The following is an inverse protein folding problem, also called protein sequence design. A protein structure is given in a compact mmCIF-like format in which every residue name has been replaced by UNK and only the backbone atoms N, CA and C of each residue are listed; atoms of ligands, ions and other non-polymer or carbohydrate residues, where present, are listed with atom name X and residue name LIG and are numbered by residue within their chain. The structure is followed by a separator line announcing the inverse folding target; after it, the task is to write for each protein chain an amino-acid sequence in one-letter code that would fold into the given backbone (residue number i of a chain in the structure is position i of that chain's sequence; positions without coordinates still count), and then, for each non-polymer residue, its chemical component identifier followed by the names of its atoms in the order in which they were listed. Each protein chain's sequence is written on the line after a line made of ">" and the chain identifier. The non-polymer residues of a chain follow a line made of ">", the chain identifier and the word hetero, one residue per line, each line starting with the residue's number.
data_IF_459459520268
#
_entry.id   IF_459459520268
#
_cell.length_a   1.000
_cell.length_b   1.000
_cell.length_c   1.000
_cell.angle_alpha   90.00
_cell.angle_beta   90.00
_cell.angle_gamma   90.00
#
_symmetry.space_group_name_H-M   'P 1'
#
loop_
_entity.id
_entity.type
_entity.pdbx_description
1 polymer ?
#
# COMPACT_ATOMS: atom_id res chain seq x y z
N UNK A 1 -4.21 22.98 -23.16
CA UNK A 1 -4.26 21.46 -23.59
C UNK A 1 -5.43 20.92 -23.58
N UNK A 2 -6.26 21.18 -24.58
CA UNK A 2 -7.50 20.41 -23.81
C UNK A 2 -8.26 19.21 -23.69
N UNK A 3 -8.19 19.35 -22.25
CA UNK A 3 -8.25 17.70 -21.03
C UNK A 3 -9.54 17.43 -21.43
N UNK A 4 -10.09 16.68 -22.71
CA UNK A 4 -10.97 15.90 -22.81
C UNK A 4 -10.73 14.33 -22.45
N UNK A 5 -10.43 13.76 -21.84
CA UNK A 5 -11.23 11.88 -21.36
C UNK A 5 -12.09 11.84 -22.22
N UNK A 6 -11.83 10.73 -22.96
CA UNK A 6 -12.79 10.41 -23.55
C UNK A 6 -14.19 9.57 -22.89
N UNK A 7 -15.52 9.66 -23.11
CA UNK A 7 -16.32 9.69 -22.83
C UNK A 7 -16.10 7.81 -22.28
N UNK A 8 -15.81 7.00 -22.64
CA UNK A 8 -14.83 5.79 -22.09
C UNK A 8 -13.95 5.79 -21.05
N UNK A 9 -13.43 6.68 -20.84
CA UNK A 9 -12.39 7.02 -19.52
C UNK A 9 -13.39 7.16 -18.44
N UNK A 10 -14.46 7.83 -18.59
CA UNK A 10 -15.51 8.36 -17.70
C UNK A 10 -16.32 6.98 -17.43
N UNK A 11 -16.40 5.79 -18.38
CA UNK A 11 -17.12 5.33 -18.16
C UNK A 11 -16.28 4.01 -17.28
N UNK A 12 -14.83 3.77 -16.99
CA UNK A 12 -14.01 2.78 -16.82
C UNK A 12 -14.06 3.25 -14.98
N UNK A 13 -13.88 5.07 -15.09
CA UNK A 13 -13.71 5.36 -13.54
C UNK A 13 -14.81 5.39 -13.04
N UNK A 14 -16.13 5.11 -13.33
CA UNK A 14 -17.50 5.38 -12.63
C UNK A 14 -17.58 3.60 -12.14
N UNK A 15 -17.02 2.56 -13.45
CA UNK A 15 -17.72 1.24 -13.50
C UNK A 15 -16.11 1.12 -12.05
N UNK A 16 -15.00 1.40 -11.86
CA UNK A 16 -14.18 0.71 -11.09
C UNK A 16 -15.08 1.72 -9.52
N UNK A 17 -15.61 2.49 -9.86
CA UNK A 17 -15.98 3.12 -8.32
C UNK A 17 -17.14 2.00 -7.78
N UNK A 18 -18.42 1.92 -9.09
CA UNK A 18 -19.31 1.33 -8.83
C UNK A 18 -19.26 0.29 -8.72
N UNK A 19 -18.01 -0.97 -9.23
CA UNK A 19 -17.62 -2.12 -8.78
C UNK A 19 -16.91 -2.37 -7.76
N UNK A 20 -16.46 -1.48 -6.94
CA UNK A 20 -15.90 -1.29 -5.58
C UNK A 20 -17.07 -0.74 -4.61
N UNK A 21 -17.96 -0.57 -5.10
CA UNK A 21 -19.24 -0.20 -3.84
C UNK A 21 -20.01 -1.30 -4.35
N UNK A 22 -20.40 -2.09 -5.20
CA UNK A 22 -21.19 -3.63 -5.59
C UNK A 22 -20.15 -4.31 -4.28
N UNK A 23 -19.48 -4.42 -4.42
CA UNK A 23 -18.32 -5.40 -3.90
C UNK A 23 -18.38 -5.41 -1.90
N UNK A 24 -18.72 -3.95 -1.68
CA UNK A 24 -18.77 -3.82 -0.58
C UNK A 24 -20.45 -3.66 -0.58
N UNK A 25 -21.91 -3.59 -0.99
CA UNK A 25 -23.03 -3.73 -0.67
C UNK A 25 -22.64 -5.47 -0.89
N UNK A 26 -22.56 -6.16 -1.65
CA UNK A 26 -22.81 -7.56 -1.56
C UNK A 26 -21.95 -8.11 -0.44
N UNK A 27 -20.81 -7.66 0.10
CA UNK A 27 -20.66 -8.49 1.69
C UNK A 27 -21.32 -7.85 2.54
N UNK A 28 -22.02 -6.95 2.58
CA UNK A 28 -22.75 -6.12 3.54
C UNK A 28 -24.10 -7.17 3.26
N UNK A 29 -24.66 -7.58 2.19
CA UNK A 29 -26.16 -8.20 2.12
C UNK A 29 -26.02 -9.51 2.20
N UNK A 30 -25.40 -9.96 1.78
CA UNK A 30 -24.88 -12.00 1.33
C UNK A 30 -24.43 -12.59 2.84
N UNK A 31 -24.18 -11.60 3.96
CA UNK A 31 -23.61 -12.21 4.90
C UNK A 31 -23.94 -12.76 6.06
N UNK A 32 -25.16 -12.21 6.69
CA UNK A 32 -25.28 -12.72 7.93
C UNK A 32 -24.33 -12.28 9.13
N UNK A 33 -23.28 -11.91 8.51
CA UNK A 33 -21.75 -12.36 8.40
C UNK A 33 -20.88 -10.96 9.79
N UNK A 34 -21.67 -9.85 9.16
CA UNK A 34 -21.17 -8.39 9.88
C UNK A 34 -22.19 -8.60 11.45
N UNK A 35 -22.59 -9.43 11.68
CA UNK A 35 -23.48 -9.49 12.89
C UNK A 35 -22.24 -9.55 14.03
N UNK A 36 -21.46 -9.87 13.99
CA UNK A 36 -20.27 -9.79 15.48
C UNK A 36 -19.02 -9.32 14.64
N UNK A 37 -18.24 -8.61 16.25
CA UNK A 37 -17.09 -7.75 15.91
C UNK A 37 -16.04 -8.64 15.31
N UNK A 38 -16.08 -9.84 15.66
CA UNK A 38 -14.68 -10.66 15.34
C UNK A 38 -15.28 -10.61 13.55
N UNK A 39 -16.32 -11.28 12.56
CA UNK A 39 -16.31 -10.86 11.60
C UNK A 39 -15.88 -10.10 10.61
N UNK A 40 -16.60 -8.50 11.39
CA UNK A 40 -16.20 -6.85 11.09
C UNK A 40 -15.33 -6.55 10.75
N UNK A 41 -14.36 -6.98 11.95
CA UNK A 41 -12.97 -6.10 11.82
C UNK A 41 -12.04 -7.58 11.52
N UNK A 42 -12.18 -8.42 11.98
CA UNK A 42 -11.10 -9.48 11.31
C UNK A 42 -11.36 -11.00 10.34
N UNK A 43 -12.87 -10.69 9.67
CA UNK A 43 -13.26 -11.69 8.86
C UNK A 43 -13.35 -13.29 9.45
N UNK A 44 -13.67 -13.19 10.46
CA UNK A 44 -13.39 -14.38 11.88
C UNK A 44 -12.27 -15.53 11.41
N UNK A 45 -10.81 -14.61 11.13
CA UNK A 45 -9.71 -15.33 10.65
C UNK A 45 -9.79 -16.11 9.75
N UNK A 46 -10.51 -15.84 9.33
CA UNK A 46 -10.62 -16.82 7.26
C UNK A 46 -10.57 -16.09 6.17
N UNK A 47 -9.56 -15.05 6.04
CA UNK A 47 -8.88 -14.39 5.17
C UNK A 47 -8.12 -15.24 4.09
N UNK A 48 -8.52 -15.30 2.90
CA UNK A 48 -7.86 -16.29 1.51
C UNK A 48 -6.29 -15.87 1.36
N UNK A 49 -5.41 -16.47 0.90
CA UNK A 49 -3.97 -16.13 1.24
C UNK A 49 -4.02 -15.04 -0.23
N UNK A 50 -4.32 -15.20 -1.15
CA UNK A 50 -3.81 -14.22 -2.60
C UNK A 50 -4.95 -13.33 -2.37
N UNK A 51 -5.98 -12.96 -1.96
CA UNK A 51 -6.56 -11.43 -1.78
C UNK A 51 -5.48 -10.98 -0.33
N UNK A 52 -5.40 -11.59 0.04
CA UNK A 52 -4.67 -10.48 1.56
C UNK A 52 -3.62 -10.07 0.95
N UNK A 53 -2.56 -11.32 0.53
CA UNK A 53 -1.27 -10.50 -0.03
C UNK A 53 -1.87 -9.17 -1.11
N UNK A 54 -2.49 -9.46 -1.63
CA UNK A 54 -2.64 -8.61 -2.90
C UNK A 54 -2.95 -6.92 -2.06
N UNK A 55 -3.86 -6.62 -0.98
CA UNK A 55 -4.64 -6.12 -0.18
C UNK A 55 -3.50 -5.41 0.86
N UNK A 56 -2.59 -6.57 1.09
CA UNK A 56 -1.09 -5.84 1.91
C UNK A 56 -0.56 -4.66 0.79
N UNK A 57 0.10 -5.53 -0.06
CA UNK A 57 0.52 -4.81 -1.05
C UNK A 57 -0.18 -3.04 -1.70
N UNK A 58 -1.16 -3.66 -1.90
CA UNK A 58 -1.95 -2.34 -2.37
C UNK A 58 -2.35 -1.05 -1.04
N UNK A 59 -2.45 -1.71 0.07
CA UNK A 59 -2.36 -0.60 1.41
C UNK A 59 -0.99 -0.02 1.60
N UNK A 60 0.36 -0.48 0.84
CA UNK A 60 1.47 0.40 0.84
C UNK A 60 1.83 0.79 -0.58
N UNK A 61 0.76 0.74 -1.38
CA UNK A 61 0.59 1.37 -2.51
C UNK A 61 -0.15 2.33 -3.10
N UNK A 62 0.34 3.84 -2.81
CA UNK A 62 -0.08 4.99 -2.72
C UNK A 62 0.42 5.52 -3.84
N UNK A 63 -0.47 6.72 -4.31
CA UNK A 63 -0.09 7.49 -5.23
C UNK A 63 0.87 8.31 -5.16
N UNK A 64 1.13 8.87 -3.86
CA UNK A 64 1.97 9.47 -3.42
C UNK A 64 3.24 8.93 -3.63
N UNK A 65 4.06 7.43 -3.30
CA UNK A 65 4.95 6.94 -3.87
C UNK A 65 4.75 6.54 -5.03
N UNK A 66 4.13 6.32 -6.33
CA UNK A 66 3.74 5.99 -7.70
C UNK A 66 4.08 7.53 -8.14
N UNK A 67 3.74 8.77 -7.89
CA UNK A 67 4.25 9.98 -7.94
C UNK A 67 5.63 10.52 -7.95
N UNK A 68 5.55 10.65 -6.23
CA UNK A 68 7.16 10.82 -5.79
C UNK A 68 8.06 10.03 -6.39
N UNK A 69 7.96 8.55 -6.50
CA UNK A 69 9.32 7.78 -6.94
C UNK A 69 9.71 8.23 -8.40
N UNK A 70 8.21 8.28 -9.12
CA UNK A 70 8.91 8.74 -10.49
C UNK A 70 9.34 9.96 -10.87
N UNK A 71 8.99 11.21 -10.19
CA UNK A 71 9.37 12.26 -10.01
C UNK A 71 10.86 12.12 -9.26
N UNK A 72 11.04 11.57 -8.52
CA UNK A 72 12.43 11.95 -7.81
C UNK A 72 13.50 10.70 -8.94
N UNK A 73 12.85 10.08 -9.67
CA UNK A 73 13.90 9.45 -10.48
C UNK A 73 14.09 10.14 -11.90
N UNK A 74 12.67 10.84 -11.82
CA UNK A 74 12.81 11.99 -13.40
C UNK A 74 13.91 12.70 -13.05
N UNK A 75 14.18 13.51 -11.89
CA UNK A 75 14.43 14.60 -11.90
C UNK A 75 16.33 14.59 -11.06
N UNK A 76 15.99 13.28 -10.37
CA UNK A 76 17.40 13.13 -9.27
C UNK A 76 17.85 11.77 -10.08
N UNK A 77 17.76 10.73 -10.97
CA UNK A 77 18.28 10.13 -11.28
C UNK A 77 17.69 8.21 -10.16
N UNK A 78 18.66 7.26 -11.06
CA UNK A 78 18.17 5.61 -10.44
C UNK A 78 18.80 5.45 -9.05
N UNK A 79 19.35 6.40 -8.32
CA UNK A 79 20.00 5.96 -7.31
C UNK A 79 19.22 5.60 -6.35
N UNK A 80 17.42 6.31 -6.07
CA UNK A 80 17.09 5.80 -5.29
C UNK A 80 15.76 4.05 -5.58
N UNK A 81 16.14 3.85 -7.11
CA UNK A 81 15.75 2.39 -7.26
C UNK A 81 16.86 1.49 -6.57
N UNK A 82 18.21 2.15 -6.85
CA UNK A 82 19.05 1.17 -6.58
C UNK A 82 19.49 0.83 -4.67
N UNK A 83 18.84 1.71 -4.18
CA UNK A 83 19.26 1.64 -2.86
C UNK A 83 18.43 0.93 -1.91
N UNK A 84 17.36 1.90 -1.98
CA UNK A 84 15.71 1.61 -1.27
C UNK A 84 15.09 -0.26 -1.71
N UNK A 85 15.20 -0.44 -3.25
CA UNK A 85 14.90 -1.52 -3.22
C UNK A 85 15.66 -3.14 -2.57
N UNK A 86 17.00 -2.89 -2.07
CA UNK A 86 18.03 -4.18 -1.13
C UNK A 86 17.60 -3.59 0.19
N UNK A 87 17.20 -2.75 0.50
CA UNK A 87 16.86 -1.93 1.77
C UNK A 87 14.96 -2.68 2.05
N UNK A 88 14.23 -2.37 1.07
CA UNK A 88 12.69 -2.85 1.19
C UNK A 88 12.66 -4.87 1.43
N UNK A 89 14.08 -5.13 0.07
CA UNK A 89 14.15 -6.55 0.53
C UNK A 89 14.54 -7.12 1.55
N UNK A 90 15.16 -6.44 2.34
CA UNK A 90 15.70 -6.95 3.59
C UNK A 90 14.67 -6.85 4.55
N UNK A 91 14.06 -5.52 4.50
CA UNK A 91 12.91 -5.21 5.56
C UNK A 91 11.99 -6.68 5.72
N UNK A 92 11.14 -6.49 4.18
CA UNK A 92 10.23 -7.53 4.24
C UNK A 92 10.92 -9.20 4.79
N UNK A 93 11.73 -9.04 4.28
CA UNK A 93 12.44 -10.66 4.70
C UNK A 93 12.60 -10.93 6.40
N UNK A 94 13.48 -9.56 7.27
CA UNK A 94 12.87 -9.47 8.65
C UNK A 94 11.22 -9.59 9.15
N UNK A 95 10.95 -8.75 8.58
CA UNK A 95 9.26 -8.87 8.80
C UNK A 95 8.43 -10.11 8.63
N UNK A 96 9.20 -10.74 7.60
CA UNK A 96 8.38 -12.35 7.78
C UNK A 96 9.34 -13.41 8.86
N UNK A 97 10.40 -12.96 8.84
CA UNK A 97 11.44 -14.31 9.32
C UNK A 97 11.23 -13.64 11.30
N UNK A 98 10.99 -12.73 11.90
CA UNK A 98 11.32 -12.11 13.19
C UNK A 98 9.81 -11.50 13.90
N UNK A 99 9.33 -10.72 12.83
CA UNK A 99 8.30 -9.62 13.04
C UNK A 99 6.80 -10.61 13.56
N UNK A 100 6.81 -11.19 11.85
CA UNK A 100 5.17 -12.25 12.05
C UNK A 100 5.16 -13.14 12.90
N UNK A 101 6.29 -14.14 13.11
CA UNK A 101 6.24 -14.89 13.63
C UNK A 101 5.71 -15.01 15.65
N UNK A 102 6.35 -13.25 15.82
CA UNK A 102 6.36 -13.33 16.99
C UNK A 102 4.92 -12.27 17.31
N UNK A 103 4.76 -11.44 16.07
CA UNK A 103 3.05 -10.74 16.44
C UNK A 103 1.72 -11.64 16.33
N UNK A 104 2.02 -12.63 15.41
CA UNK A 104 1.06 -13.20 15.21
C UNK A 104 0.16 -14.35 16.22
N UNK A 105 1.45 -15.13 16.78
CA UNK A 105 0.70 -15.62 17.73
C UNK A 105 -0.63 -15.04 19.25
N UNK A 106 -0.13 -13.89 18.93
CA UNK A 106 -0.82 -13.14 20.12
C UNK A 106 -1.89 -12.83 19.93
N UNK A 107 -2.17 -13.07 18.67
CA UNK A 107 -3.88 -13.20 17.88
C UNK A 107 -4.56 -11.83 18.36
N UNK A 108 -3.72 -10.87 18.22
CA UNK A 108 -4.22 -9.19 18.85
C UNK A 108 -5.09 -8.62 17.85
N UNK A 109 -6.44 -7.99 18.29
CA UNK A 109 -7.30 -6.91 17.42
C UNK A 109 -6.56 -5.59 17.26
N UNK A 110 -6.38 -5.17 18.23
CA UNK A 110 -5.24 -3.69 17.67
C UNK A 110 -4.01 -4.60 18.30
N UNK A 111 -2.94 -3.91 17.72
CA UNK A 111 -1.25 -3.80 17.55
C UNK A 111 -1.35 -3.24 19.19
N UNK A 112 -2.10 -1.91 19.75
CA UNK A 112 -1.64 -1.31 20.89
C UNK A 112 -2.50 -2.31 21.99
N UNK A 113 -3.18 -3.51 21.88
CA UNK A 113 -2.98 -4.12 23.03
C UNK A 113 -2.12 -4.90 23.32
N UNK A 114 -1.07 -4.65 22.74
CA UNK A 114 0.46 -5.46 22.75
C UNK A 114 0.67 -4.62 24.09
N UNK A 115 0.39 -3.39 24.04
CA UNK A 115 1.16 -2.45 25.15
C UNK A 115 0.53 -2.64 26.55
N UNK A 116 -0.56 -2.91 26.42
CA UNK A 116 -1.50 -3.43 27.52
C UNK A 116 -0.94 -4.65 28.23
N UNK A 117 -0.90 -5.83 27.37
CA UNK A 117 0.03 -7.10 27.82
C UNK A 117 1.41 -6.62 28.05
N UNK A 118 1.90 -6.04 27.75
CA UNK A 118 3.72 -5.65 27.91
C UNK A 118 3.89 -5.30 29.09
N UNK A 119 3.07 -4.02 29.64
CA UNK A 119 3.40 -3.14 30.46
C UNK A 119 2.40 -3.34 31.43
N UNK A 120 1.27 -4.34 31.25
CA UNK A 120 0.29 -4.48 32.36
C UNK A 120 -0.16 -3.03 32.72
N UNK A 121 -0.96 -2.20 31.66
CA UNK A 121 -1.60 -0.84 31.75
C UNK A 121 -2.31 -0.69 30.91
N UNK A 122 -3.68 -0.49 31.13
CA UNK A 122 -4.91 -0.42 30.26
C UNK A 122 -4.36 1.87 29.44
N UNK A 123 -3.55 2.38 30.75
CA UNK A 123 -3.50 3.94 30.02
C UNK A 123 -2.59 3.71 28.75
N UNK A 124 -1.75 3.32 29.18
CA UNK A 124 -0.82 2.89 27.90
C UNK A 124 -0.86 2.55 26.80
N UNK A 125 -2.12 1.52 26.63
CA UNK A 125 -3.03 1.11 25.49
C UNK A 125 -3.59 2.12 24.79
N UNK A 126 -4.42 3.15 25.67
CA UNK A 126 -5.18 4.14 25.13
C UNK A 126 -4.33 5.20 25.23
N UNK A 127 -3.35 5.52 25.60
CA UNK A 127 -2.62 6.45 24.69
C UNK A 127 -2.09 6.23 23.41
N UNK A 128 -1.38 5.30 23.28
CA UNK A 128 -0.64 4.41 22.21
C UNK A 128 -1.73 4.51 21.12
N UNK A 129 -3.01 3.82 21.55
CA UNK A 129 -4.22 4.24 20.53
C UNK A 129 -4.85 5.42 20.26
N UNK A 130 -4.81 6.50 20.88
CA UNK A 130 -5.02 7.89 20.65
C UNK A 130 -4.08 8.48 19.63
N UNK A 131 -2.71 7.84 20.13
CA UNK A 131 -1.57 8.66 19.03
C UNK A 131 -1.47 8.16 18.12
N UNK A 132 -2.04 6.91 17.14
CA UNK A 132 -2.06 5.83 16.16
C UNK A 132 -3.75 6.88 15.71
N UNK A 133 -4.73 6.56 16.18
CA UNK A 133 -5.78 6.88 15.30
C UNK A 133 -5.43 8.85 15.12
N UNK A 134 -4.79 9.71 16.12
CA UNK A 134 -4.10 10.94 15.45
C UNK A 134 -3.69 10.56 14.10
N UNK A 135 -2.33 10.09 13.87
CA UNK A 135 -1.46 9.58 13.30
C UNK A 135 -2.35 9.12 11.84
N UNK A 136 -3.36 8.20 11.92
CA UNK A 136 -4.37 7.69 10.80
C UNK A 136 -5.18 8.56 10.32
N UNK A 137 -5.56 9.48 11.03
CA UNK A 137 -6.46 10.58 10.10
C UNK A 137 -5.70 11.72 9.59
N UNK A 138 -4.66 11.98 10.25
CA UNK A 138 -3.71 12.56 9.63
C UNK A 138 -2.72 12.36 8.09
N UNK A 139 -2.72 11.11 8.24
CA UNK A 139 -1.80 10.46 7.28
C UNK A 139 -3.23 10.48 6.04
N UNK A 140 -3.92 9.90 6.59
CA UNK A 140 -5.27 9.60 5.25
C UNK A 140 -6.05 10.77 4.65
N UNK A 141 -5.32 11.61 5.41
CA UNK A 141 -5.66 13.11 4.68
C UNK A 141 -5.24 13.62 3.49
N UNK A 142 -3.65 13.58 3.72
CA UNK A 142 -2.51 13.69 2.63
C UNK A 142 -2.24 12.58 1.90
N UNK A 143 -2.87 11.01 1.85
CA UNK A 143 -3.34 10.07 1.32
C UNK A 143 -4.24 10.68 0.14
N UNK A 144 -5.18 11.01 0.62
CA UNK A 144 -6.62 10.72 -0.18
C UNK A 144 -6.10 12.38 -1.15
N UNK A 145 -5.13 13.48 -0.83
CA UNK A 145 -5.11 14.25 -1.34
C UNK A 145 -4.52 14.48 -2.52
N UNK A 146 -3.30 12.86 -3.13
CA UNK A 146 -2.59 12.97 -4.02
C UNK A 146 -3.51 12.45 -5.19
N UNK A 147 -4.58 11.31 -5.28
CA UNK A 147 -5.36 10.99 -6.38
C UNK A 147 -6.31 12.12 -6.33
N UNK A 148 -6.86 12.81 -5.42
CA UNK A 148 -7.26 13.86 -5.95
C UNK A 148 -7.05 14.98 -6.82
N UNK A 149 -5.45 15.37 -6.80
CA UNK A 149 -4.72 16.36 -8.07
C UNK A 149 -5.11 15.62 -8.81
N UNK A 150 -4.73 14.24 -8.97
CA UNK A 150 -4.25 13.18 -10.06
C UNK A 150 -6.11 13.21 -11.61
N UNK A 151 -7.51 13.22 -10.16
CA UNK A 151 -8.39 13.09 -10.82
C UNK A 151 -8.66 14.51 -11.92
N UNK A 152 -8.03 15.53 -11.09
CA UNK A 152 -8.46 17.04 -11.23
C UNK A 152 -8.01 17.86 -12.65
N UNK A 153 -6.61 17.37 -12.41
CA UNK A 153 -5.62 16.83 -14.23
C UNK A 153 -6.38 16.22 -14.85
N UNK A 154 -7.18 14.98 -15.07
CA UNK A 154 -7.62 14.11 -16.18
C UNK A 154 -8.68 15.00 -16.45
N UNK A 155 -9.66 14.99 -15.11
CA UNK A 155 -11.06 15.43 -15.46
C UNK A 155 -11.81 16.84 -15.36
N UNK A 156 -10.68 17.63 -15.03
CA UNK A 156 -10.68 18.91 -14.75
C UNK A 156 -11.90 19.53 -13.65
N UNK A 157 -12.32 18.59 -13.01
CA UNK A 157 -12.99 19.07 -12.08
C UNK A 157 -12.04 19.16 -10.78
N UNK A 158 -12.48 20.45 -9.74
CA UNK A 158 -11.62 20.98 -9.23
C UNK A 158 -11.27 20.00 -7.73
N UNK A 159 -10.80 20.20 -6.94
CA UNK A 159 -10.03 19.21 -5.71
C UNK A 159 -11.02 19.24 -5.02
N UNK A 160 -11.46 20.16 -4.81
CA UNK A 160 -12.91 20.59 -4.04
C UNK A 160 -13.89 19.89 -4.28
N UNK A 161 -14.24 19.23 -5.36
CA UNK A 161 -15.43 18.19 -5.92
C UNK A 161 -14.71 16.65 -5.57
N UNK A 162 -13.72 16.93 -6.31
CA UNK A 162 -13.19 15.14 -6.20
C UNK A 162 -12.49 14.42 -5.61
N UNK A 163 -12.36 15.25 -4.24
CA UNK A 163 -11.78 14.63 -2.89
C UNK A 163 -13.25 14.29 -2.04
N UNK A 164 -13.87 14.96 -1.85
CA UNK A 164 -15.20 14.56 -1.33
C UNK A 164 -15.90 13.35 -1.78
N UNK A 165 -15.98 12.91 -2.86
CA UNK A 165 -16.48 12.18 -4.36
C UNK A 165 -15.94 11.14 -3.50
N UNK A 166 -14.13 11.31 -3.28
CA UNK A 166 -13.20 9.76 -2.79
C UNK A 166 -13.59 9.30 -1.54
N UNK A 167 -13.89 10.47 -0.99
CA UNK A 167 -14.01 10.07 0.72
C UNK A 167 -15.29 9.58 0.74
N UNK A 168 -16.44 9.68 0.31
CA UNK A 168 -17.96 9.43 0.53
C UNK A 168 -17.42 8.10 0.03
N UNK A 169 -17.38 7.96 -1.19
CA UNK A 169 -17.58 5.94 -2.05
C UNK A 169 -16.67 5.73 -1.01
N UNK A 170 -15.12 5.86 -1.35
CA UNK A 170 -14.45 4.97 0.08
C UNK A 170 -14.69 4.72 1.40
N UNK A 171 -15.30 5.63 2.00
CA UNK A 171 -15.91 5.23 3.14
C UNK A 171 -17.15 4.23 3.11
N UNK A 172 -17.81 4.72 2.50
CA UNK A 172 -19.11 3.67 1.89
C UNK A 172 -19.11 2.23 2.21
N UNK A 173 -18.42 2.23 0.80
CA UNK A 173 -17.89 0.65 0.65
C UNK A 173 -16.94 -0.34 1.88
N UNK A 174 -16.63 1.10 2.96
CA UNK A 174 -15.42 0.29 3.48
C UNK A 174 -16.61 -0.06 4.95
N UNK A 175 -17.54 1.34 5.43
CA UNK A 175 -18.29 0.89 6.46
C UNK A 175 -19.19 -0.04 5.97
N UNK A 176 -19.46 0.21 5.13
CA UNK A 176 -21.07 -1.53 4.93
C UNK A 176 -19.95 -2.80 4.73
N UNK A 177 -18.96 -2.92 4.20
CA UNK A 177 -18.42 -4.28 3.91
C UNK A 177 -17.52 -4.91 5.05
N UNK A 178 -16.88 -4.31 5.30
CA UNK A 178 -15.76 -4.30 6.66
C UNK A 178 -14.41 -5.54 5.88
N UNK A 179 -13.49 -6.27 7.12
CA UNK A 179 -12.72 -6.05 6.57
C UNK A 179 -12.79 -7.23 5.48
N UNK A 180 -13.83 -8.10 5.10
CA UNK A 180 -13.56 -9.05 3.56
C UNK A 180 -14.16 -8.34 2.28
N UNK A 181 -14.81 -7.22 2.38
CA UNK A 181 -14.61 -6.59 1.68
C UNK A 181 -14.21 -5.72 0.88
N UNK A 182 -13.04 -5.04 2.12
CA UNK A 182 -11.68 -4.21 1.92
C UNK A 182 -10.80 -4.78 1.56
N UNK A 183 -10.48 -6.14 1.61
CA UNK A 183 -9.41 -7.23 0.92
C UNK A 183 -9.64 -7.51 -0.50
N UNK A 184 -11.63 -7.66 -0.37
CA UNK A 184 -11.72 -8.10 -1.97
C UNK A 184 -11.76 -6.94 -3.09
N UNK A 185 -12.26 -5.11 -2.36
CA UNK A 185 -11.96 -4.17 -3.09
C UNK A 185 -10.00 -4.33 -3.63
N UNK A 186 -9.36 -4.04 -2.46
CA UNK A 186 -8.23 -4.06 -2.65
C UNK A 186 -7.43 -5.07 -3.96
N UNK A 187 -7.61 -6.08 -3.76
CA UNK A 187 -7.62 -7.27 -4.89
C UNK A 187 -7.80 -6.51 -5.73
N UNK A 188 -9.56 -6.12 -6.42
CA UNK A 188 -9.94 -5.92 -7.48
C UNK A 188 -8.58 -4.83 -8.44
N UNK A 189 -8.95 -3.59 -7.05
CA UNK A 189 -8.68 -2.32 -7.57
C UNK A 189 -6.59 -2.25 -7.69
N UNK A 190 -6.48 -3.28 -6.87
CA UNK A 190 -5.08 -3.53 -7.31
C UNK A 190 -4.33 -4.45 -9.06
N UNK A 191 -5.62 -5.40 -9.27
CA UNK A 191 -5.47 -5.78 -10.28
C UNK A 191 -5.18 -4.56 -11.77
N UNK A 192 -6.22 -3.78 -11.36
CA UNK A 192 -6.77 -2.17 -12.33
C UNK A 192 -5.31 -2.03 -12.24
N UNK A 193 -4.51 -1.19 -11.01
CA UNK A 193 -4.05 -0.48 -10.78
C UNK A 193 -2.50 -1.49 -11.33
N UNK A 194 -1.95 -2.56 -11.46
CA UNK A 194 -1.09 -3.16 -12.25
C UNK A 194 -1.08 -3.14 -13.49
N UNK A 195 -2.56 -3.22 -14.19
CA UNK A 195 -2.47 -3.39 -15.21
C UNK A 195 -1.79 -1.67 -16.02
N UNK A 196 -2.87 -1.18 -15.89
CA UNK A 196 -2.50 0.30 -15.71
C UNK A 196 -0.92 1.10 -15.89
N UNK A 197 0.03 0.33 -14.42
CA UNK A 197 1.37 0.57 -14.83
C UNK A 197 2.04 -0.20 -15.62
N UNK A 198 1.72 -1.27 -16.05
CA UNK A 198 2.14 -2.50 -17.35
C UNK A 198 2.22 -1.19 -18.26
N UNK A 199 0.57 -1.02 -18.62
CA UNK A 199 0.50 -0.19 -19.97
C UNK A 199 1.37 1.09 -20.20
N UNK A 200 1.20 1.37 -19.58
CA UNK A 200 2.39 2.79 -19.56
C UNK A 200 4.04 2.25 -19.37
N UNK A 201 4.45 1.59 -18.88
CA UNK A 201 5.60 0.97 -18.84
C UNK A 201 6.01 0.61 -20.23
N UNK A 202 4.86 -0.46 -21.00
CA UNK A 202 5.29 -1.21 -22.34
C UNK A 202 5.08 0.02 -23.22
N UNK A 203 4.19 1.57 -23.01
CA UNK A 203 3.97 2.08 -24.14
C UNK A 203 5.10 3.10 -24.38
N UNK A 204 5.97 3.10 -22.69
CA UNK A 204 6.95 3.83 -22.62
C UNK A 204 8.30 2.95 -22.90
N UNK A 205 8.38 1.84 -23.30
CA UNK A 205 9.35 0.61 -23.80
C UNK A 205 9.41 0.87 -25.17
N UNK A 206 7.92 0.99 -25.90
CA UNK A 206 8.05 0.82 -27.63
C UNK A 206 7.65 2.27 -28.24
N UNK A 207 8.21 3.60 -27.04
CA UNK A 207 8.63 4.64 -27.64
C UNK A 207 10.15 4.61 -27.77
N UNK A 208 10.94 4.49 -26.92
CA UNK A 208 12.37 4.62 -26.87
C UNK A 208 13.12 3.15 -27.38
N UNK A 209 12.29 2.46 -27.68
CA UNK A 209 13.28 1.41 -29.13
C UNK A 209 13.50 0.13 -27.64
N UNK A 210 12.78 -0.24 -26.31
CA UNK A 210 13.19 -0.88 -25.62
C UNK A 210 14.07 -0.92 -24.50
N UNK A 211 14.46 -1.78 -23.79
CA UNK A 211 15.27 -1.93 -22.53
C UNK A 211 16.45 -0.76 -23.19
N UNK A 212 17.29 -1.18 -24.38
CA UNK A 212 18.44 -0.54 -24.34
C UNK A 212 17.91 0.78 -24.27
N UNK A 213 17.01 1.44 -25.06
CA UNK A 213 16.90 2.78 -25.14
C UNK A 213 16.54 3.98 -23.33
N UNK A 214 15.86 2.53 -22.82
CA UNK A 214 15.81 3.22 -21.58
C UNK A 214 16.95 3.26 -20.96
N UNK A 215 17.96 2.56 -21.03
CA UNK A 215 19.41 2.89 -20.14
C UNK A 215 20.20 3.88 -21.33
N UNK A 216 19.96 3.92 -22.44
CA UNK A 216 20.60 4.84 -23.18
C UNK A 216 20.26 6.44 -23.05
N UNK A 217 18.81 6.84 -22.98
CA UNK A 217 18.46 8.01 -22.13
C UNK A 217 18.14 8.12 -20.91
N UNK A 218 18.61 7.12 -20.09
CA UNK A 218 19.26 7.38 -19.15
C UNK A 218 20.66 7.82 -18.91
N UNK A 219 21.35 7.69 -19.79
CA UNK A 219 23.23 7.36 -19.54
C UNK A 219 22.66 9.06 -20.15
N UNK A 220 22.27 9.08 -21.39
CA UNK A 220 22.19 10.54 -21.97
C UNK A 220 22.18 11.73 -21.04
N UNK A 221 21.23 11.59 -20.35
CA UNK A 221 20.65 12.31 -19.27
C UNK A 221 21.33 12.37 -17.78
N UNK A 222 22.47 11.64 -17.66
CA UNK A 222 22.95 11.16 -16.66
C UNK A 222 22.08 11.23 -15.41
N UNK A 223 20.99 10.27 -15.78
CA UNK A 223 20.19 9.92 -14.54
C UNK A 223 20.47 8.04 -14.02
N UNK A 224 21.21 7.75 -14.84
CA UNK A 224 22.02 6.21 -14.39
C UNK A 224 23.02 6.44 -13.44
N UNK A 225 22.46 6.42 -12.41
CA UNK A 225 23.19 6.23 -11.24
C UNK A 225 23.57 5.15 -10.59
N UNK A 226 24.70 3.98 -10.35
CA UNK A 226 24.44 2.91 -9.73
C UNK A 226 25.45 2.68 -8.94
N UNK A 227 26.49 3.52 -8.94
CA UNK A 227 28.00 3.32 -8.15
C UNK A 227 27.81 4.64 -6.70
N UNK A 228 27.65 5.69 -7.04
CA UNK A 228 26.94 6.41 -5.64
C UNK A 228 26.66 5.94 -4.42
N UNK A 229 27.75 5.62 -3.50
CA UNK A 229 28.01 4.84 -2.07
C UNK A 229 28.20 5.82 -1.18
N UNK A 230 28.29 7.78 -1.09
CA UNK A 230 28.70 8.29 -0.15
C UNK A 230 27.74 7.79 1.04
N UNK A 231 28.69 7.71 2.05
CA UNK A 231 27.21 7.80 3.30
C UNK A 231 27.18 8.94 4.09
N UNK A 232 27.91 9.92 3.86
CA UNK A 232 27.47 11.32 4.27
C UNK A 232 25.79 11.80 4.54
N UNK A 233 25.52 11.84 6.09
CA UNK A 233 24.74 12.05 6.05
C UNK A 233 24.00 13.66 5.49
N UNK A 234 24.49 14.22 5.16
CA UNK A 234 24.31 15.34 5.00
C UNK A 234 24.00 15.91 3.85
N UNK A 235 24.26 15.03 2.51
CA UNK A 235 23.44 14.65 1.26
C UNK A 235 22.26 14.28 1.58
N UNK A 236 20.92 14.73 0.44
CA UNK A 236 20.00 14.65 0.05
C UNK A 236 19.79 13.14 0.50
N UNK A 237 20.14 12.45 -0.05
CA UNK A 237 19.95 10.84 -0.67
C UNK A 237 21.37 10.78 -0.39
N UNK A 238 21.55 9.33 0.79
CA UNK A 238 22.45 8.70 0.14
C UNK A 238 22.55 7.06 0.32
N UNK A 239 23.61 5.97 -0.24
CA UNK A 239 23.67 4.86 -0.17
C UNK A 239 22.67 4.29 1.29
N UNK A 240 23.08 4.43 2.17
CA UNK A 240 22.69 4.35 3.79
C UNK A 240 22.28 4.81 4.17
N UNK A 241 21.46 5.94 3.76
CA UNK A 241 20.02 6.64 4.08
C UNK A 241 19.01 6.11 3.30
N UNK A 242 19.29 6.21 1.95
CA UNK A 242 18.04 5.36 1.57
C UNK A 242 17.69 3.26 1.76
N UNK A 243 19.08 2.71 2.13
CA UNK A 243 18.90 1.63 2.32
C UNK A 243 17.95 1.52 3.86
N UNK A 244 18.70 2.26 4.86
CA UNK A 244 18.33 1.93 5.87
C UNK A 244 16.72 2.53 6.16
N UNK A 245 16.29 3.81 5.84
CA UNK A 245 14.69 4.49 5.25
C UNK A 245 13.93 2.97 4.75
N UNK A 246 14.12 2.68 3.87
CA UNK A 246 13.62 1.67 3.21
C UNK A 246 13.24 0.61 4.14
N UNK A 247 14.43 -0.08 4.97
CA UNK A 247 14.33 -1.15 6.02
C UNK A 247 13.39 -0.93 7.32
N UNK A 248 13.81 0.24 7.27
CA UNK A 248 12.46 0.77 8.97
C UNK A 248 11.78 1.12 8.70
N UNK A 249 10.99 1.70 7.31
CA UNK A 249 9.92 1.76 6.88
C UNK A 249 9.32 0.55 6.60
N UNK A 250 9.65 -0.54 6.16
CA UNK A 250 8.90 -1.84 6.29
C UNK A 250 8.98 -2.44 7.95
N UNK A 251 9.27 -2.28 8.79
CA UNK A 251 9.63 -2.39 10.07
C UNK A 251 8.53 -1.92 10.84
N UNK A 252 8.19 -0.77 10.84
CA UNK A 252 7.24 0.03 11.38
C UNK A 252 6.40 0.50 10.84
N UNK A 253 6.56 0.60 9.42
CA UNK A 253 5.21 0.90 8.49
C UNK A 253 3.70 -0.47 8.32
N UNK A 254 4.95 -1.63 7.55
CA UNK A 254 4.20 -2.89 7.82
C UNK A 254 4.30 -3.99 8.57
N UNK A 255 5.21 -3.92 9.92
CA UNK A 255 5.40 -4.68 11.00
C UNK A 255 4.17 -4.04 12.19
N UNK A 256 4.62 -2.99 12.51
CA UNK A 256 3.80 -2.25 13.66
C UNK A 256 2.40 -1.13 13.36
N UNK A 257 2.13 -1.26 12.24
CA UNK A 257 1.27 -0.50 12.02
C UNK A 257 -0.17 -1.16 12.14
N UNK A 258 -1.40 -0.49 12.65
CA UNK A 258 -2.34 -0.95 12.56
C UNK A 258 -3.16 -1.97 11.62
N UNK A 259 -3.30 -1.40 10.70
CA UNK A 259 -3.69 -1.84 8.98
C UNK A 259 -3.03 -3.10 8.81
N UNK A 260 -1.98 -3.18 9.14
CA UNK A 260 -1.14 -4.71 8.70
C UNK A 260 -1.19 -5.90 10.01
N UNK A 261 -0.95 -5.30 11.35
CA UNK A 261 -1.31 -5.89 11.65
C UNK A 261 -2.62 -7.04 11.94
N UNK A 262 -3.96 -6.03 11.98
CA UNK A 262 -4.91 -6.23 12.14
C UNK A 262 -5.38 -7.80 10.70
N UNK A 263 -4.43 -7.37 9.21
CA UNK A 263 -4.95 -7.97 8.56
C UNK A 263 -3.50 -9.78 8.60
N UNK A 264 -2.56 -9.64 9.19
CA UNK A 264 -1.88 -10.65 9.45
C UNK A 264 -2.59 -11.39 10.58
N UNK A 265 -3.63 -11.24 11.52
CA UNK A 265 -4.37 -11.73 12.62
C UNK A 265 -5.35 -11.89 12.18
N UNK A 266 -6.25 -11.48 10.69
CA UNK A 266 -6.98 -12.35 9.96
C UNK A 266 -6.69 -13.17 9.16
N UNK A 267 -5.91 -13.58 9.11
CA UNK A 267 -5.51 -15.07 8.10
C UNK A 267 -5.77 -16.12 9.14
N UNK A 268 -5.64 -17.15 8.07
CA UNK A 268 -5.53 -18.59 8.80
C UNK A 268 -4.86 -19.43 9.80
N UNK A 269 -3.40 -19.29 8.89
CA UNK A 269 -2.07 -19.55 9.58
C UNK A 269 -0.95 -18.94 9.62
N UNK A 270 0.21 -19.25 10.55
CA UNK A 270 1.24 -18.11 10.36
C UNK A 270 1.76 -18.62 8.76
N UNK A 271 1.93 -19.55 8.44
CA UNK A 271 2.34 -19.31 7.03
C UNK A 271 1.83 -18.76 6.05
N UNK A 272 0.12 -18.59 6.51
CA UNK A 272 -0.49 -17.32 5.45
C UNK A 272 -0.44 -15.81 5.49
N UNK A 273 -0.15 -15.90 6.96
CA UNK A 273 0.52 -14.50 7.58
C UNK A 273 1.56 -14.33 6.87
N UNK A 274 2.98 -15.18 6.93
CA UNK A 274 4.15 -15.22 6.23
C UNK A 274 4.16 -14.77 4.97
N UNK A 275 3.30 -15.19 4.59
CA UNK A 275 3.31 -15.47 3.17
C UNK A 275 2.61 -13.98 2.26
N UNK A 276 1.68 -13.56 3.30
CA UNK A 276 1.65 -12.27 2.81
C UNK A 276 2.67 -11.14 2.51
N UNK A 277 3.54 -11.38 3.51
CA UNK A 277 4.76 -10.06 3.41
C UNK A 277 5.55 -10.65 2.23
N UNK A 278 5.84 -12.00 2.74
CA UNK A 278 7.31 -12.48 1.66
C UNK A 278 6.53 -12.08 -0.11
N UNK A 279 6.80 -11.46 -0.45
CA UNK A 279 6.50 -11.09 -1.75
C UNK A 279 8.12 -11.90 -2.34
N UNK A 280 7.17 -13.29 -2.92
CA UNK A 280 7.93 -14.25 -4.11
C UNK A 280 8.66 -15.24 -3.50
N UNK A 281 8.63 -15.60 -2.24
CA UNK A 281 9.59 -16.58 -2.03
C UNK A 281 9.26 -17.99 -2.81
N UNK A 282 9.43 -18.42 -3.89
CA UNK A 282 9.40 -19.31 -5.05
C UNK A 282 10.11 -20.48 -3.60
N UNK A 283 9.24 -21.71 -3.47
CA UNK A 283 10.57 -22.20 -2.62
C UNK A 283 11.87 -22.79 -2.11
N UNK A 284 12.38 -22.29 -1.41
CA UNK A 284 13.86 -22.25 -1.01
C UNK A 284 13.91 -22.89 0.15
N UNK A 285 13.33 -24.15 0.46
CA UNK A 285 14.10 -25.01 1.59
C UNK A 285 15.53 -25.15 1.82
N UNK A 286 15.95 -24.43 2.77
CA UNK A 286 17.25 -24.98 3.88
C UNK A 286 16.44 -24.91 4.71
#
# INVERSE_FOLDING_TARGET
>A
MENQLHWADYVIMAGLLGISLAIGVYHSLTGGRQKTTSEFILANRKLMVIPTIMSMVMSYMSAIIIIGATGEIYEYGSMVLVWFVPGDFIGYTFLALVIIPWIYPLKLVSIFDYLQFRYNSKVVRYVGASIGILHAILYNGVAMFAPSIALESVTGLSVMVSLPVLAVVGTTYTALGGMRAVVWTDFFQGLVLIAGILAVQIKGLMLVGGFGGVIQEAEEHGRLIMDEVNPDPRIRNSALSLTLNAFMMDIFVKGFCQASVQRYSATQSLWAARKSVERWKTNIII
#
